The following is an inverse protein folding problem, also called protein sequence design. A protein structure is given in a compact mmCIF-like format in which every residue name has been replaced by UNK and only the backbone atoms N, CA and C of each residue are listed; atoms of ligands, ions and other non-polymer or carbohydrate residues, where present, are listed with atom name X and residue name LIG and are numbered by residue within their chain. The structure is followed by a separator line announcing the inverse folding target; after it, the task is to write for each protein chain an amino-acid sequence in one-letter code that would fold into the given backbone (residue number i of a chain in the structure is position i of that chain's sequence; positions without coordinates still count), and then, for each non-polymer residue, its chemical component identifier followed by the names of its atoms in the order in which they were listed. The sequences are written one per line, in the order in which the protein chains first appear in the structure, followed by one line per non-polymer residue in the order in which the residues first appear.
data_IF_606982718946
#
_entry.id   IF_606982718946
#
_cell.length_a   1.000
_cell.length_b   1.000
_cell.length_c   1.000
_cell.angle_alpha   90.00
_cell.angle_beta   90.00
_cell.angle_gamma   90.00
#
_symmetry.space_group_name_H-M   'P 1'
#
loop_
_entity.id
_entity.type
_entity.pdbx_description
1 polymer ?
#
# COMPACT_ATOMS: atom_id res chain seq x y z
N UNK A 1 45.12 20.67 -29.78
CA UNK A 1 43.64 21.46 -29.75
C UNK A 1 42.86 20.25 -29.08
N UNK A 2 42.64 20.29 -28.07
CA UNK A 2 41.96 19.51 -27.50
C UNK A 2 40.04 19.38 -27.66
N UNK A 3 39.45 18.03 -27.88
CA UNK A 3 39.02 18.30 -28.28
C UNK A 3 37.83 17.81 -26.76
N UNK A 4 36.74 18.98 -26.06
CA UNK A 4 36.38 18.54 -25.01
C UNK A 4 35.59 17.68 -25.26
N UNK A 5 35.50 17.02 -24.18
CA UNK A 5 34.68 15.77 -23.67
C UNK A 5 33.37 16.02 -23.16
N UNK A 6 32.07 16.77 -23.70
CA UNK A 6 31.21 17.07 -23.21
C UNK A 6 30.33 15.55 -22.44
N UNK A 7 30.35 15.28 -21.16
CA UNK A 7 30.28 14.22 -20.58
C UNK A 7 28.61 15.26 -20.24
N UNK A 8 27.83 14.02 -20.93
CA UNK A 8 26.38 14.67 -20.63
C UNK A 8 25.85 13.27 -19.38
N UNK A 9 25.76 14.11 -18.01
CA UNK A 9 25.46 13.35 -16.67
C UNK A 9 23.95 13.69 -16.93
N UNK A 10 23.64 12.65 -17.30
CA UNK A 10 21.89 11.85 -17.21
C UNK A 10 21.56 11.94 -15.85
N UNK A 11 21.52 12.84 -14.82
CA UNK A 11 20.54 12.82 -13.94
C UNK A 11 18.90 12.49 -13.81
N UNK A 12 18.56 11.07 -13.67
CA UNK A 12 17.65 10.16 -14.24
C UNK A 12 17.35 11.24 -12.49
N UNK A 13 16.18 11.83 -11.99
CA UNK A 13 15.41 12.37 -10.96
C UNK A 13 14.17 11.16 -10.98
N UNK A 14 14.92 9.79 -10.53
CA UNK A 14 13.76 9.01 -9.99
C UNK A 14 12.15 9.99 -8.62
N UNK A 15 11.75 10.78 -9.39
CA UNK A 15 10.60 11.03 -8.19
C UNK A 15 9.80 9.81 -7.59
N UNK A 16 10.38 9.68 -6.19
CA UNK A 16 9.54 8.98 -5.51
C UNK A 16 8.29 9.00 -5.54
N UNK A 17 7.46 9.03 -6.86
CA UNK A 17 5.90 9.37 -6.23
C UNK A 17 5.48 8.55 -5.23
N UNK A 18 4.51 9.44 -4.14
CA UNK A 18 3.45 8.99 -3.55
C UNK A 18 2.03 9.27 -4.29
N UNK A 19 2.17 7.51 -4.73
CA UNK A 19 0.73 7.40 -5.86
C UNK A 19 -0.43 7.63 -4.88
N UNK A 20 -1.15 8.88 -4.94
CA UNK A 20 -2.33 9.13 -4.48
C UNK A 20 -3.16 9.36 -5.75
N UNK A 21 -3.09 8.16 -6.72
CA UNK A 21 -3.50 8.63 -7.94
C UNK A 21 -4.98 7.84 -7.54
N UNK A 22 -5.85 8.76 -8.58
CA UNK A 22 -7.50 8.27 -8.81
C UNK A 22 -7.86 6.82 -9.92
N UNK A 23 -6.83 6.01 -9.87
CA UNK A 23 -7.15 5.27 -10.58
C UNK A 23 -5.95 3.59 -10.37
N UNK A 24 -6.60 2.79 -11.14
CA UNK A 24 -5.39 1.55 -10.77
C UNK A 24 -4.06 1.50 -10.92
N UNK A 25 -2.99 0.84 -10.75
CA UNK A 25 -1.56 0.88 -10.88
C UNK A 25 -1.37 -0.34 -11.65
N UNK A 26 -1.01 -0.54 -12.64
CA UNK A 26 -0.02 -1.91 -12.88
C UNK A 26 1.38 -1.85 -13.58
N UNK A 27 2.19 -2.47 -12.58
CA UNK A 27 3.43 -2.64 -13.09
C UNK A 27 4.28 -3.92 -13.26
N UNK A 28 4.60 -3.83 -14.68
CA UNK A 28 4.84 -4.89 -15.57
C UNK A 28 6.66 -5.63 -14.60
N UNK A 29 6.81 -6.50 -15.54
CA UNK A 29 7.85 -7.32 -15.34
C UNK A 29 9.32 -6.53 -15.29
N UNK A 30 9.15 -6.10 -16.24
CA UNK A 30 10.24 -5.01 -16.94
C UNK A 30 10.69 -3.70 -16.00
N UNK A 31 9.57 -3.74 -15.35
CA UNK A 31 9.41 -2.26 -14.18
C UNK A 31 8.46 -0.93 -15.09
N UNK A 32 7.69 -1.60 -15.98
CA UNK A 32 6.85 -0.08 -16.91
C UNK A 32 5.63 -0.03 -16.28
N UNK A 33 5.28 1.35 -15.90
CA UNK A 33 4.61 0.96 -15.14
C UNK A 33 2.81 2.07 -16.36
N UNK A 34 1.88 1.56 -15.94
CA UNK A 34 1.00 2.24 -16.42
C UNK A 34 -0.35 2.93 -15.44
N UNK A 35 -0.64 3.74 -15.27
CA UNK A 35 -1.77 4.07 -14.51
C UNK A 35 -2.78 4.11 -15.66
N UNK A 36 -4.22 3.63 -15.21
CA UNK A 36 -5.55 3.27 -15.37
C UNK A 36 -6.65 2.61 -15.04
N UNK A 37 -8.04 2.27 -15.75
CA UNK A 37 -8.72 1.38 -15.22
C UNK A 37 -8.72 -0.30 -15.27
N UNK A 38 -8.60 -1.32 -14.51
CA UNK A 38 -8.28 -2.19 -15.07
C UNK A 38 -9.77 -3.00 -15.53
N UNK A 39 -9.74 -3.19 -16.91
CA UNK A 39 -11.29 -3.39 -17.86
C UNK A 39 -11.20 -5.38 -17.52
N UNK A 40 -10.76 -6.29 -17.51
CA UNK A 40 -10.64 -7.37 -17.72
C UNK A 40 -9.80 -8.34 -17.37
N UNK A 41 -9.60 -9.57 -16.55
CA UNK A 41 -8.26 -10.29 -16.58
C UNK A 41 -9.22 -11.71 -16.80
N UNK A 42 -8.75 -11.91 -18.02
CA UNK A 42 -9.06 -13.48 -18.35
C UNK A 42 -8.06 -14.05 -19.61
N UNK A 43 -7.48 -15.31 -18.75
CA UNK A 43 -7.10 -16.48 -19.79
C UNK A 43 -5.37 -15.97 -20.06
N UNK A 44 -4.80 -15.39 -18.76
CA UNK A 44 -3.75 -14.77 -18.64
C UNK A 44 -3.44 -13.51 -19.56
N UNK A 45 -4.30 -12.93 -19.71
CA UNK A 45 -4.07 -11.63 -20.35
C UNK A 45 -5.18 -10.58 -19.46
N UNK A 46 -4.54 -9.41 -19.15
CA UNK A 46 -4.64 -7.81 -18.67
C UNK A 46 -5.37 -7.00 -19.75
N UNK A 47 -6.50 -6.95 -19.09
CA UNK A 47 -7.04 -5.74 -20.35
C UNK A 47 -6.89 -4.45 -19.32
N UNK A 48 -5.99 -3.41 -19.58
CA UNK A 48 -5.60 -1.94 -18.30
C UNK A 48 -5.85 -0.99 -19.63
N UNK A 49 -6.36 -0.42 -19.49
CA UNK A 49 -6.39 1.40 -20.81
C UNK A 49 -6.66 0.98 -21.97
N UNK A 50 -7.43 -0.69 -22.57
CA UNK A 50 -7.09 -0.58 -24.17
C UNK A 50 -5.97 -1.13 -24.28
N UNK A 51 -5.06 -1.74 -23.37
CA UNK A 51 -4.18 -2.77 -23.68
C UNK A 51 -4.09 -4.01 -23.16
N UNK A 52 -3.98 -4.84 -23.80
CA UNK A 52 -3.70 -6.23 -23.68
C UNK A 52 -2.48 -6.70 -23.68
N UNK A 53 -2.03 -7.08 -22.23
CA UNK A 53 -0.85 -7.41 -21.52
C UNK A 53 -0.92 -8.83 -21.08
N UNK A 54 0.00 -9.48 -21.69
CA UNK A 54 0.28 -11.22 -21.45
C UNK A 54 0.79 -11.19 -19.79
N UNK A 55 0.24 -11.63 -18.49
CA UNK A 55 0.95 -12.10 -17.60
C UNK A 55 0.96 -13.73 -17.62
N UNK A 56 2.24 -14.36 -17.20
CA UNK A 56 2.32 -15.69 -17.07
C UNK A 56 2.46 -16.38 -15.54
N UNK A 57 2.00 -17.61 -15.76
CA UNK A 57 1.94 -18.18 -14.34
C UNK A 57 0.89 -18.31 -13.86
N UNK A 58 0.96 -18.65 -12.17
CA UNK A 58 -0.18 -18.64 -11.31
C UNK A 58 -0.24 -17.12 -10.98
N UNK A 59 -1.46 -16.43 -10.11
CA UNK A 59 -1.27 -14.95 -9.51
C UNK A 59 -1.87 -15.89 -8.08
N UNK A 60 -1.09 -14.40 -7.39
CA UNK A 60 -1.40 -14.26 -5.70
C UNK A 60 -2.20 -13.16 -5.14
N UNK A 61 -3.52 -13.20 -5.26
CA UNK A 61 -4.30 -12.11 -4.92
C UNK A 61 -4.52 -12.08 -3.36
N UNK A 62 -3.97 -10.92 -2.76
CA UNK A 62 -4.04 -10.08 -1.57
C UNK A 62 -5.08 -9.34 -1.41
N UNK A 63 -6.19 -9.68 -0.11
CA UNK A 63 -7.12 -8.82 0.01
C UNK A 63 -7.37 -8.17 1.28
N UNK A 64 -7.70 -6.88 1.12
CA UNK A 64 -7.82 -6.31 2.42
C UNK A 64 -8.09 -6.66 4.01
N UNK A 65 -8.14 -8.15 3.93
CA UNK A 65 -8.56 -8.59 5.30
C UNK A 65 -7.48 -9.84 5.92
N UNK A 66 -6.67 -9.52 4.79
CA UNK A 66 -5.19 -10.10 5.05
C UNK A 66 -5.47 -11.76 4.30
N UNK A 67 -6.34 -12.45 3.86
CA UNK A 67 -6.21 -13.07 3.15
C UNK A 67 -5.70 -13.48 1.80
N UNK A 68 -5.11 -14.37 1.39
CA UNK A 68 -4.62 -15.05 -0.25
C UNK A 68 -5.56 -15.78 -0.86
N UNK A 69 -5.16 -15.35 -2.15
CA UNK A 69 -6.12 -16.10 -3.18
C UNK A 69 -4.94 -16.79 -4.22
N UNK A 70 -4.46 -17.73 -4.87
CA UNK A 70 -3.52 -18.19 -5.57
C UNK A 70 -4.10 -19.07 -6.77
N UNK A 71 -3.57 -19.29 -7.94
CA UNK A 71 -4.12 -19.54 -8.91
C UNK A 71 -4.14 -19.18 -10.17
N UNK A 72 -4.74 -19.74 -11.29
CA UNK A 72 -4.90 -18.51 -12.64
C UNK A 72 -5.88 -17.99 -11.99
N UNK A 73 -5.51 -16.19 -12.42
CA UNK A 73 -6.40 -14.96 -11.61
C UNK A 73 -7.42 -14.52 -12.95
N UNK A 74 -8.60 -15.00 -12.35
CA UNK A 74 -9.57 -13.78 -13.45
C UNK A 74 -10.29 -12.70 -12.74
N UNK A 75 -10.59 -12.16 -13.66
CA UNK A 75 -11.93 -10.99 -12.89
C UNK A 75 -13.11 -10.84 -14.04
N UNK A 76 -14.06 -10.77 -13.05
CA UNK A 76 -15.44 -10.82 -14.24
C UNK A 76 -16.58 -10.31 -13.55
N UNK A 77 -17.54 -9.42 -13.63
CA UNK A 77 -19.01 -9.61 -13.01
C UNK A 77 -18.79 -8.95 -11.42
N UNK A 78 -17.59 -8.02 -11.30
CA UNK A 78 -17.14 -7.43 -10.44
C UNK A 78 -16.26 -8.51 -8.63
N UNK A 79 -16.05 -9.54 -9.67
CA UNK A 79 -15.20 -10.66 -8.62
C UNK A 79 -13.84 -10.87 -9.49
N UNK A 80 -12.90 -11.28 -8.44
CA UNK A 80 -12.05 -11.59 -8.82
C UNK A 80 -11.81 -13.41 -8.25
N UNK A 81 -10.81 -13.91 -8.96
CA UNK A 81 -10.76 -15.53 -8.52
C UNK A 81 -9.73 -15.46 -9.05
N UNK A 82 -9.04 -17.19 -7.78
CA UNK A 82 -7.49 -17.23 -8.18
C UNK A 82 -7.90 -18.68 -7.27
N UNK A 83 -7.63 -19.59 -8.53
CA UNK A 83 -7.74 -20.80 -8.31
C UNK A 83 -9.18 -21.64 -8.05
N UNK A 84 -9.45 -21.85 -6.81
CA UNK A 84 -10.99 -22.30 -5.99
C UNK A 84 -10.99 -21.38 -5.30
N UNK A 85 -10.90 -19.93 -5.27
CA UNK A 85 -11.32 -18.86 -4.48
C UNK A 85 -11.77 -18.20 -4.90
N UNK A 86 -12.16 -17.06 -4.49
CA UNK A 86 -13.22 -15.89 -4.75
C UNK A 86 -13.78 -14.88 -3.62
N UNK A 87 -13.34 -13.52 -4.48
CA UNK A 87 -13.88 -12.49 -3.55
C UNK A 87 -14.24 -11.20 -3.82
N UNK A 88 -14.92 -10.47 -3.67
CA UNK A 88 -15.20 -8.80 -4.46
C UNK A 88 -13.45 -8.14 -4.69
N UNK A 89 -13.70 -7.93 -6.13
CA UNK A 89 -12.59 -6.78 -6.40
C UNK A 89 -12.46 -5.58 -6.17
N UNK A 90 -13.56 -5.17 -5.33
CA UNK A 90 -13.05 -4.29 -4.37
C UNK A 90 -12.51 -4.64 -2.73
N UNK A 91 -12.07 -5.55 -2.72
CA UNK A 91 -11.71 -6.31 -1.49
C UNK A 91 -10.01 -6.60 -1.54
N UNK A 92 -10.04 -6.29 -3.31
CA UNK A 92 -8.03 -6.99 -3.55
C UNK A 92 -7.27 -5.50 -3.15
N UNK A 93 -6.36 -6.05 -2.00
CA UNK A 93 -5.13 -5.07 -2.21
C UNK A 93 -4.27 -4.68 -2.77
N UNK A 94 -3.38 -6.13 -3.49
CA UNK A 94 -2.86 -6.42 -4.80
C UNK A 94 -3.11 -7.73 -4.96
N UNK A 95 -2.56 -7.72 -6.58
CA UNK A 95 -2.10 -9.00 -7.58
C UNK A 95 -1.26 -8.63 -7.95
N UNK A 96 -0.60 -10.13 -7.73
CA UNK A 96 1.35 -10.24 -8.11
C UNK A 96 1.18 -11.77 -9.39
N UNK A 97 1.63 -11.76 -10.31
CA UNK A 97 2.08 -12.80 -11.10
C UNK A 97 3.92 -12.81 -11.34
N UNK A 98 4.39 -14.39 -10.93
CA UNK A 98 5.35 -14.45 -10.79
C UNK A 98 5.89 -14.91 -9.63
N UNK A 99 7.06 -14.80 -9.55
CA UNK A 99 7.65 -15.60 -8.25
C UNK A 99 8.46 -14.20 -6.82
N UNK A 100 7.93 -13.23 -7.01
CA UNK A 100 8.60 -12.55 -5.92
C UNK A 100 7.92 -12.67 -4.64
N UNK A 101 9.37 -12.52 -4.12
CA UNK A 101 9.09 -12.16 -2.37
C UNK A 101 8.80 -11.25 -1.92
N UNK A 102 7.29 -10.94 -2.10
CA UNK A 102 5.97 -10.07 -1.45
C UNK A 102 5.86 -10.66 -0.25
N UNK A 103 5.85 -10.22 1.26
CA UNK A 103 5.63 -10.85 2.66
C UNK A 103 4.44 -10.08 2.58
N UNK A 104 3.10 -10.37 3.31
CA UNK A 104 2.22 -9.98 3.70
C UNK A 104 1.95 -10.45 5.22
N UNK A 105 1.51 -9.23 6.61
CA UNK A 105 1.25 -9.56 7.53
C UNK A 105 0.28 -8.55 7.85
N UNK A 106 -0.23 -8.97 9.32
CA UNK A 106 -1.31 -8.41 9.85
C UNK A 106 -1.14 -8.17 11.48
N UNK A 107 -1.12 -6.65 11.95
CA UNK A 107 -1.12 -6.47 13.34
C UNK A 107 -2.41 -5.89 14.03
N UNK A 108 -2.31 -5.77 15.32
CA UNK A 108 -3.45 -4.71 16.19
C UNK A 108 -2.72 -3.77 16.42
N UNK A 109 -2.99 -2.49 15.93
CA UNK A 109 -2.60 -1.25 16.54
C UNK A 109 -3.64 -0.41 17.04
N UNK A 110 -3.31 -0.45 18.36
CA UNK A 110 -3.81 0.01 19.74
C UNK A 110 -3.24 1.31 19.91
N UNK A 111 -4.57 2.13 19.83
CA UNK A 111 -4.95 3.63 20.26
C UNK A 111 -3.94 4.13 21.80
N UNK A 112 -2.97 5.62 21.63
CA UNK A 112 -2.56 5.73 22.54
C UNK A 112 -1.17 5.20 23.06
N UNK A 113 -0.80 3.97 22.44
CA UNK A 113 0.48 3.01 22.85
C UNK A 113 1.65 3.95 21.64
N UNK A 114 1.24 4.82 20.89
CA UNK A 114 2.47 5.55 20.01
C UNK A 114 2.86 4.55 18.96
N UNK A 115 3.96 4.23 18.45
CA UNK A 115 4.44 3.65 17.28
C UNK A 115 4.65 2.44 17.85
N UNK A 116 4.00 1.60 16.81
CA UNK A 116 4.26 -0.52 17.27
C UNK A 116 5.39 -0.29 15.71
N UNK A 117 6.44 -1.30 16.09
CA UNK A 117 7.72 -1.92 15.76
C UNK A 117 7.00 -3.03 15.34
N UNK A 118 6.72 -3.35 14.02
CA UNK A 118 6.05 -4.33 13.41
C UNK A 118 6.98 -5.80 13.07
N UNK A 119 8.57 -5.15 13.03
CA UNK A 119 9.77 -5.72 12.85
C UNK A 119 10.09 -6.66 11.14
N UNK A 120 8.89 -6.02 10.43
CA UNK A 120 9.08 -5.68 8.79
C UNK A 120 9.72 -4.87 8.46
N UNK A 121 11.14 -5.70 8.17
CA UNK A 121 11.98 -5.29 7.54
C UNK A 121 11.47 -4.56 5.82
N UNK A 122 11.57 -3.20 5.48
CA UNK A 122 11.22 -2.67 4.37
C UNK A 122 12.74 -1.93 3.38
N UNK A 123 13.16 -2.09 2.51
CA UNK A 123 13.78 -2.04 1.47
C UNK A 123 13.11 -0.55 0.71
N UNK A 124 14.54 0.53 0.68
CA UNK A 124 13.89 1.77 -0.35
C UNK A 124 13.50 0.94 -1.51
N UNK A 125 12.35 1.83 -1.99
CA UNK A 125 12.05 1.45 -3.53
C UNK A 125 11.16 0.09 -3.40
N UNK A 126 10.73 -0.50 -2.33
CA UNK A 126 9.70 -1.32 -2.26
C UNK A 126 8.52 -0.86 -2.28
N UNK A 127 7.79 -1.59 -2.73
CA UNK A 127 6.16 -1.04 -3.26
C UNK A 127 5.22 -1.85 -1.53
N UNK A 128 5.00 -1.14 -0.58
CA UNK A 128 4.07 -1.07 0.47
C UNK A 128 2.68 -1.01 -0.33
N UNK A 129 1.49 -1.87 0.44
CA UNK A 129 0.09 -2.17 0.14
C UNK A 129 0.06 -1.81 1.41
N UNK A 130 -1.03 -1.53 2.24
CA UNK A 130 -1.30 -0.78 3.53
C UNK A 130 -3.17 -0.94 3.52
N UNK A 131 -3.43 -1.75 4.11
CA UNK A 131 -5.53 -1.75 4.52
C UNK A 131 -5.49 -1.16 6.11
N UNK A 132 -6.43 -0.82 6.43
CA UNK A 132 -6.85 -0.49 7.93
C UNK A 132 -8.12 -0.35 8.19
N UNK A 133 -8.75 -1.52 9.40
CA UNK A 133 -9.87 -1.66 9.28
C UNK A 133 -10.24 -1.39 10.75
N UNK A 134 -11.88 -1.16 11.45
CA UNK A 134 -11.62 -1.03 12.84
C UNK A 134 -12.19 0.47 13.26
N UNK A 135 -12.28 0.33 14.81
CA UNK A 135 -12.54 1.85 15.09
C UNK A 135 -12.01 2.15 16.51
N UNK A 136 -11.88 3.36 16.79
CA UNK A 136 -10.94 3.86 18.03
C UNK A 136 -11.84 4.88 18.70
N UNK A 137 -12.10 5.09 19.68
CA UNK A 137 -12.27 5.93 20.73
C UNK A 137 -11.32 7.03 20.63
N UNK A 138 -11.08 8.36 20.54
CA UNK A 138 -10.72 9.31 20.94
C UNK A 138 -11.48 10.69 21.70
N UNK A 139 -10.65 11.67 22.02
CA UNK A 139 -11.01 12.59 22.42
C UNK A 139 -12.63 13.73 22.22
N UNK A 140 -12.47 13.44 20.62
CA UNK A 140 -13.65 13.91 19.81
C UNK A 140 -14.58 12.80 19.54
N UNK A 141 -14.22 11.75 19.77
CA UNK A 141 -15.09 10.78 19.61
C UNK A 141 -14.61 9.84 18.74
N UNK A 142 -15.46 8.75 18.11
CA UNK A 142 -15.38 7.33 17.45
C UNK A 142 -14.16 8.22 15.94
N UNK A 143 -13.28 7.03 15.78
CA UNK A 143 -12.85 7.37 14.56
C UNK A 143 -12.81 6.05 13.58
N UNK A 144 -12.50 5.97 12.49
CA UNK A 144 -12.08 5.42 11.53
C UNK A 144 -10.35 5.36 11.14
N UNK A 145 -9.77 4.59 10.54
CA UNK A 145 -8.28 4.65 9.94
C UNK A 145 -7.91 6.13 9.21
N UNK A 146 -9.40 6.32 8.29
CA UNK A 146 -9.04 8.04 7.29
C UNK A 146 -9.16 8.95 8.74
N UNK A 147 -8.83 9.11 10.18
CA UNK A 147 -9.40 9.64 10.86
C UNK A 147 -10.48 10.89 10.82
N UNK A 148 -10.31 11.55 11.68
CA UNK A 148 -11.71 12.22 12.23
C UNK A 148 -11.29 13.70 10.98
N UNK A 149 -12.44 14.28 10.69
CA UNK A 149 -12.82 15.84 10.22
C UNK A 149 -12.59 16.57 11.14
N UNK A 150 -12.68 16.28 12.37
CA UNK A 150 -12.74 17.36 13.61
C UNK A 150 -11.02 17.51 13.76
N UNK A 151 -10.53 18.63 14.53
CA UNK A 151 -9.30 19.01 14.82
C UNK A 151 -9.33 18.64 16.30
N UNK A 152 -7.98 17.78 16.66
CA UNK A 152 -8.42 17.96 18.17
C UNK A 152 -7.22 18.94 18.22
N UNK A 153 -7.30 19.72 19.43
CA UNK A 153 -6.52 20.47 20.10
C UNK A 153 -5.40 20.14 20.84
N UNK A 154 -5.17 19.16 20.68
CA UNK A 154 -3.80 18.43 21.56
C UNK A 154 -2.42 17.74 20.65
N UNK A 155 -1.88 17.50 21.00
CA UNK A 155 -0.63 17.11 20.43
C UNK A 155 -0.24 15.89 20.09
N UNK A 156 -0.79 15.81 18.42
CA UNK A 156 -0.69 14.41 17.95
C UNK A 156 0.96 14.10 17.52
N UNK A 157 0.51 12.86 17.28
CA UNK A 157 2.04 11.22 17.33
C UNK A 157 2.51 12.52 16.06
N UNK A 158 1.78 12.91 14.84
CA UNK A 158 2.45 13.62 13.28
C UNK A 158 1.60 14.64 12.83
N UNK A 159 1.50 15.44 13.09
CA UNK A 159 1.30 17.11 12.34
C UNK A 159 0.51 16.94 11.06
N UNK A 160 0.63 15.99 9.96
CA UNK A 160 0.24 15.65 8.56
C UNK A 160 -0.77 14.93 8.55
N UNK A 161 -1.44 14.34 9.65
CA UNK A 161 -1.88 13.31 9.95
C UNK A 161 -3.64 13.76 11.06
N UNK A 162 -4.77 13.53 10.62
CA UNK A 162 -5.99 14.17 11.55
C UNK A 162 -5.97 13.28 12.67
N UNK A 163 -6.76 13.41 13.59
CA UNK A 163 -6.71 12.66 15.06
C UNK A 163 -7.37 11.29 14.56
N UNK A 164 -6.93 10.20 15.22
CA UNK A 164 -7.48 9.10 14.75
C UNK A 164 -6.58 8.17 13.58
N UNK A 165 -6.37 9.52 12.88
CA UNK A 165 -5.84 8.51 11.19
C UNK A 165 -4.63 7.32 11.57
N UNK A 166 -4.76 6.65 10.50
CA UNK A 166 -3.44 5.59 10.49
C UNK A 166 -2.48 6.08 10.12
N UNK A 167 -0.98 6.11 10.61
CA UNK A 167 -0.16 6.37 10.36
C UNK A 167 0.65 5.24 10.47
N UNK A 168 2.13 5.15 9.15
CA UNK A 168 3.37 4.87 9.25
C UNK A 168 4.50 5.55 8.87
N UNK A 169 5.72 4.96 9.25
CA UNK A 169 6.94 5.07 8.96
C UNK A 169 7.68 4.28 8.42
N UNK A 170 8.77 4.16 7.68
CA UNK A 170 9.91 3.09 7.83
C UNK A 170 11.02 3.52 8.08
N UNK A 171 11.60 2.61 9.29
CA UNK A 171 12.71 3.01 10.02
C UNK A 171 12.49 4.34 11.22
N UNK A 172 13.52 4.06 12.40
CA UNK A 172 13.27 4.82 13.35
C UNK A 172 12.88 6.00 13.53
N UNK A 173 13.96 6.98 12.43
CA UNK A 173 13.92 8.05 11.87
C UNK A 173 13.38 8.50 10.58
N UNK A 174 12.71 7.63 10.10
CA UNK A 174 11.89 7.83 8.93
C UNK A 174 10.80 8.87 8.86
N UNK A 175 10.53 9.54 7.54
CA UNK A 175 9.38 10.16 8.03
C UNK A 175 8.21 10.28 8.20
N UNK A 176 7.16 10.13 9.07
CA UNK A 176 5.90 9.35 9.04
C UNK A 176 4.71 9.73 7.44
N UNK A 177 4.02 9.08 7.17
CA UNK A 177 3.30 9.38 6.32
C UNK A 177 1.86 9.20 6.85
N UNK A 178 0.69 9.44 6.34
CA UNK A 178 -0.71 9.91 6.33
C UNK A 178 -1.33 8.36 5.65
N UNK A 179 -1.42 7.44 6.20
CA UNK A 179 -2.00 6.17 5.35
C UNK A 179 -3.31 6.40 5.21
N UNK A 180 -4.64 6.75 6.67
CA UNK A 180 -5.80 6.41 5.86
C UNK A 180 -6.43 4.79 5.78
N UNK A 181 -7.56 4.42 6.05
CA UNK A 181 -8.18 2.86 5.56
C UNK A 181 -7.20 2.10 4.68
N UNK A 182 -6.20 2.90 3.59
CA UNK A 182 -5.90 2.24 2.28
C UNK A 182 -4.86 3.40 1.67
N UNK A 183 -3.91 2.60 1.39
CA UNK A 183 -2.64 3.07 1.07
C UNK A 183 -1.81 2.08 0.04
N UNK A 184 -1.47 2.97 -0.95
CA UNK A 184 -0.32 2.13 -1.84
C UNK A 184 0.81 3.22 -2.20
N UNK A 185 2.01 2.86 -2.32
CA UNK A 185 2.99 3.37 -2.71
C UNK A 185 4.25 2.90 -2.61
N UNK A 186 5.83 3.42 -3.01
CA UNK A 186 7.22 3.09 -2.90
C UNK A 186 7.33 3.49 -1.53
N UNK A 187 8.08 2.82 -0.90
CA UNK A 187 9.29 3.24 0.53
C UNK A 187 10.14 3.61 -0.04
N UNK A 188 10.22 5.28 0.51
CA UNK A 188 11.78 6.39 0.48
C UNK A 188 12.70 5.66 1.01
N UNK A 189 12.55 4.98 2.17
CA UNK A 189 13.77 4.63 2.95
C UNK A 189 13.88 3.04 3.09
N UNK A 190 14.35 2.78 3.89
CA UNK A 190 14.51 1.48 4.70
C UNK A 190 14.50 1.40 6.08
N UNK A 191 14.12 0.24 6.66
CA UNK A 191 13.86 -0.21 7.67
C UNK A 191 12.78 -0.70 7.89
N UNK A 192 13.18 -0.87 9.18
CA UNK A 192 11.54 -2.02 9.87
C UNK A 192 10.03 -0.99 10.21
N UNK A 193 9.11 -1.23 9.43
CA UNK A 193 7.87 -0.55 9.42
C UNK A 193 7.40 -0.36 10.67
N UNK A 194 6.99 0.73 10.96
CA UNK A 194 6.10 1.03 12.08
C UNK A 194 4.88 2.04 12.14
N UNK A 195 4.09 1.17 12.55
CA UNK A 195 2.74 1.62 12.39
C UNK A 195 2.11 2.72 13.76
N UNK A 196 1.69 3.15 13.47
CA UNK A 196 0.87 4.44 15.09
C UNK A 196 -0.84 4.85 14.45
N UNK A 197 -1.41 4.91 15.39
CA UNK A 197 -2.51 5.74 15.22
C UNK A 197 -2.02 7.34 15.91
N UNK A 198 -2.81 8.47 15.08
CA UNK A 198 -2.87 9.87 15.60
C UNK A 198 -3.42 10.54 16.47
N UNK A 199 -3.26 9.95 17.32
CA UNK A 199 -3.65 10.25 18.63
C UNK A 199 -3.10 11.10 20.12
N UNK A 200 -3.52 11.82 20.76
CA UNK A 200 -2.41 11.79 22.04
C UNK A 200 -2.32 11.71 22.81
N UNK A 201 -0.78 11.14 22.96
CA UNK A 201 0.13 10.14 24.14
C UNK A 201 -0.05 10.64 25.53
N UNK A 202 -0.29 9.44 26.09
CA UNK A 202 0.31 9.80 28.18
C UNK A 202 -1.43 10.12 28.60
N UNK A 203 -0.98 10.22 29.86
CA UNK A 203 -2.21 9.76 30.43
C UNK A 203 -3.43 10.52 31.06
N UNK A 204 -3.33 11.66 30.24
CA UNK A 204 -4.90 12.39 29.43
C UNK A 204 -5.08 12.27 28.42
N UNK A 205 -4.81 11.75 27.43
CA UNK A 205 -5.27 11.02 26.35
C UNK A 205 -5.38 9.75 26.10
N UNK A 206 -7.17 9.96 26.87
CA UNK A 206 -8.09 8.98 26.52
C UNK A 206 -8.63 8.29 24.99
N UNK A 207 -7.59 7.68 24.61
CA UNK A 207 -8.11 7.22 23.23
C UNK A 207 -8.07 5.25 23.68
N UNK A 208 -8.85 4.92 22.84
CA UNK A 208 -9.40 3.52 22.93
C UNK A 208 -9.53 2.85 22.13
N UNK A 209 -9.34 1.46 22.35
CA UNK A 209 -9.70 0.51 20.79
C UNK A 209 -8.81 0.05 19.61
N UNK A 210 -8.78 -0.26 18.76
CA UNK A 210 -7.71 -0.46 17.50
C UNK A 210 -7.99 -0.63 16.30
N UNK A 211 -7.07 -0.76 15.48
CA UNK A 211 -7.08 -0.84 13.94
C UNK A 211 -6.30 -2.16 14.04
N UNK A 212 -7.13 -2.98 13.43
CA UNK A 212 -6.33 -4.45 12.33
C UNK A 212 -5.82 -3.82 11.26
N UNK A 213 -4.48 -4.15 10.99
CA UNK A 213 -3.84 -3.43 10.04
C UNK A 213 -2.94 -4.04 8.99
N UNK A 214 -3.62 -4.33 7.55
CA UNK A 214 -2.90 -5.25 6.83
C UNK A 214 -1.88 -5.37 5.48
N UNK A 215 -0.55 -5.12 5.65
CA UNK A 215 0.57 -4.99 4.83
C UNK A 215 1.01 -6.01 3.86
N UNK A 216 1.11 -5.60 2.57
CA UNK A 216 2.30 -6.62 2.00
C UNK A 216 3.33 -5.65 1.43
N UNK A 217 4.46 -6.17 1.52
CA UNK A 217 5.83 -4.82 1.13
C UNK A 217 6.18 -6.27 -0.36
N UNK A 218 7.09 -5.65 -1.03
CA UNK A 218 8.51 -6.29 -1.80
C UNK A 218 8.28 -5.24 -2.95
N UNK A 219 9.55 -6.13 -3.79
CA UNK A 219 9.83 -5.47 -5.45
C UNK A 219 8.89 -4.59 -5.93
N UNK A 220 7.79 -4.49 -6.03
CA UNK A 220 6.58 -3.91 -6.57
C UNK A 220 6.78 -4.10 -8.12
N UNK A 221 7.23 -5.31 -8.80
CA UNK A 221 7.10 -5.54 -10.18
C UNK A 221 8.37 -5.20 -10.89
N UNK A 222 9.32 -4.20 -9.90
CA UNK A 222 10.43 -3.42 -11.07
C UNK A 222 11.75 -4.20 -10.76
N UNK A 223 12.23 -4.85 -11.86
CA UNK A 223 13.26 -5.37 -12.52
C UNK A 223 13.18 -7.35 -11.42
N UNK A 224 11.55 -7.16 -11.25
CA UNK A 224 11.59 -8.54 -10.35
C UNK A 224 10.81 -9.96 -11.09
N UNK A 225 10.82 -9.88 -12.11
CA UNK A 225 10.34 -10.78 -13.26
C UNK A 225 8.64 -10.71 -12.70
N UNK A 226 8.19 -10.05 -12.37
CA UNK A 226 6.98 -10.12 -11.64
C UNK A 226 6.05 -8.84 -12.15
N UNK A 227 4.88 -9.13 -12.67
CA UNK A 227 3.84 -8.54 -12.68
C UNK A 227 2.85 -8.03 -11.60
N UNK A 228 2.43 -6.59 -11.11
CA UNK A 228 2.02 -6.35 -10.11
C UNK A 228 0.45 -5.60 -10.35
N UNK A 229 -0.39 -5.58 -9.66
CA UNK A 229 -1.48 -4.79 -10.12
C UNK A 229 -2.12 -4.61 -8.40
N UNK A 230 -2.20 -2.93 -8.19
CA UNK A 230 -2.53 -2.46 -7.52
C UNK A 230 -3.74 -1.20 -7.67
N UNK A 231 -5.14 -2.22 -7.28
CA UNK A 231 -5.96 -1.36 -7.44
C UNK A 231 -6.12 0.18 -6.58
N UNK A 232 -6.80 1.07 -7.31
CA UNK A 232 -7.22 2.07 -6.61
C UNK A 232 -7.86 2.84 -5.30
N UNK A 233 -7.14 3.24 -4.44
CA UNK A 233 -7.99 3.11 -2.59
C UNK A 233 -9.46 3.46 -2.47
N UNK A 234 -10.02 3.36 -3.80
CA UNK A 234 -11.82 3.51 -3.97
C UNK A 234 -11.96 2.66 -5.28
N UNK A 235 -13.10 2.20 -4.90
CA UNK A 235 -13.92 1.11 -6.50
C UNK A 235 -14.38 2.36 -7.09
N UNK A 236 -14.94 2.15 -8.61
CA UNK A 236 -15.53 2.71 -9.19
C UNK A 236 -17.01 3.17 -8.77
#
# INVERSE_FOLDING_TARGET
MNRTLILFLLCILFIGGCFKGTGDVLVLADGTLFEGVLQEISDGQIIFKDKSITVEGSGRVWLMDGSTLEGTVSLSEGRVTAGTGDASADSVLVILWGDTPVTGSSWDVQAGEGWLDTEMEISSGDMISLSGTGTILTETGLSEPEGQKEFSSSTSLFSGATSGQLVFKVGENGTPVAAGALWTGEAAESGSLMLGINVPLGENGRSEGCYTVHVTSGPGGRNSETTAFYPASSPL
#
